data_IF_229668656627
#
_entry.id   IF_229668656627
#
_cell.length_a   1.000
_cell.length_b   1.000
_cell.length_c   1.000
_cell.angle_alpha   90.00
_cell.angle_beta   90.00
_cell.angle_gamma   90.00
#
_symmetry.space_group_name_H-M   'P 1'
#
loop_
_entity.id
_entity.type
_entity.pdbx_description
1 polymer ?
#
# COMPACT_ATOMS: atom_id res chain seq x y z
N UNK A 1 37.19 28.55 23.46
CA UNK A 1 36.33 28.42 22.79
C UNK A 1 35.79 27.33 22.46
N UNK A 2 34.21 26.69 22.56
CA UNK A 2 33.73 25.27 22.77
C UNK A 2 33.39 25.25 21.03
N UNK A 3 34.09 24.54 20.45
CA UNK A 3 33.95 24.24 19.10
C UNK A 3 32.70 23.17 19.20
N UNK A 4 31.31 23.36 19.30
CA UNK A 4 30.27 23.00 18.58
C UNK A 4 30.15 21.89 17.83
N UNK A 5 29.36 20.89 17.55
CA UNK A 5 30.05 20.49 16.37
C UNK A 5 28.49 21.13 14.98
N UNK A 6 29.43 20.67 13.87
CA UNK A 6 29.06 21.39 12.74
C UNK A 6 27.61 20.84 12.63
N UNK A 7 26.61 21.54 11.89
CA UNK A 7 25.23 21.66 12.08
C UNK A 7 24.49 21.46 10.50
N UNK A 8 26.05 20.61 9.50
CA UNK A 8 25.70 20.31 8.59
C UNK A 8 25.26 18.77 7.83
N UNK A 9 24.31 19.03 8.43
CA UNK A 9 23.57 17.47 7.68
C UNK A 9 21.89 18.06 8.20
N UNK A 10 21.45 19.11 8.09
CA UNK A 10 20.02 19.23 7.81
C UNK A 10 19.57 19.50 6.69
N UNK A 11 18.75 18.46 6.05
CA UNK A 11 17.99 18.24 4.84
C UNK A 11 16.65 19.64 4.91
N UNK A 12 16.95 20.52 4.41
CA UNK A 12 15.88 21.91 4.60
C UNK A 12 14.95 21.64 3.57
N UNK A 13 13.43 21.28 3.97
CA UNK A 13 12.27 21.23 2.92
C UNK A 13 12.12 22.77 2.55
N UNK A 14 11.75 22.93 1.24
CA UNK A 14 11.14 24.25 0.85
C UNK A 14 9.63 23.83 0.58
N UNK A 15 8.80 25.25 1.18
CA UNK A 15 7.50 24.46 0.74
C UNK A 15 6.96 25.99 0.31
N UNK A 16 6.56 26.86 -0.59
CA UNK A 16 6.27 28.33 -0.92
C UNK A 16 7.07 29.14 -0.51
N UNK A 17 8.62 28.89 -0.75
CA UNK A 17 9.14 29.84 -0.23
C UNK A 17 9.93 29.97 0.95
N UNK A 18 9.37 29.34 1.94
CA UNK A 18 9.19 28.78 3.79
C UNK A 18 10.35 28.19 3.43
N UNK A 19 11.27 28.33 4.63
CA UNK A 19 12.21 27.39 5.01
C UNK A 19 11.88 26.58 5.81
N UNK A 20 11.82 25.38 5.85
CA UNK A 20 11.33 24.37 7.21
C UNK A 20 12.92 23.68 7.43
N UNK A 21 12.83 24.26 8.83
CA UNK A 21 14.05 22.97 9.59
C UNK A 21 13.51 21.79 9.78
N UNK A 22 13.51 20.71 9.21
CA UNK A 22 13.55 19.17 9.56
C UNK A 22 14.50 18.44 10.15
N UNK A 23 14.44 17.79 10.96
CA UNK A 23 15.53 17.04 11.54
C UNK A 23 15.28 15.60 10.92
N UNK A 24 16.85 15.04 10.60
CA UNK A 24 17.01 13.33 10.77
C UNK A 24 15.54 12.59 11.19
N UNK A 25 15.74 13.04 12.44
CA UNK A 25 14.69 11.91 13.10
C UNK A 25 13.17 12.38 12.48
N UNK A 26 12.96 13.47 12.39
CA UNK A 26 11.50 13.82 11.77
C UNK A 26 11.30 13.32 10.13
N UNK A 27 12.31 12.99 9.55
CA UNK A 27 12.53 12.40 8.15
C UNK A 27 12.65 10.93 8.13
N UNK A 28 13.14 10.39 9.15
CA UNK A 28 13.00 8.82 9.34
C UNK A 28 11.92 8.46 9.76
N UNK A 29 11.20 9.29 10.80
CA UNK A 29 9.64 9.00 11.62
C UNK A 29 9.00 8.70 10.25
N UNK A 30 8.69 10.23 9.42
CA UNK A 30 7.70 9.89 8.47
C UNK A 30 8.05 9.16 7.39
N UNK A 31 9.20 8.56 6.96
CA UNK A 31 9.50 7.73 5.97
C UNK A 31 9.23 6.72 6.66
N UNK A 32 9.24 6.17 7.89
CA UNK A 32 8.90 4.45 8.54
C UNK A 32 7.61 5.00 9.07
N UNK A 33 6.64 5.58 8.82
CA UNK A 33 5.23 5.71 8.88
C UNK A 33 4.63 5.55 7.43
N UNK A 34 5.02 5.91 6.40
CA UNK A 34 4.99 6.01 5.20
C UNK A 34 5.16 4.53 4.95
N UNK A 35 6.03 4.02 5.01
CA UNK A 35 6.51 2.29 4.70
C UNK A 35 5.76 1.56 5.23
N UNK A 36 5.14 1.93 6.76
CA UNK A 36 4.19 1.06 6.94
C UNK A 36 2.76 1.17 6.99
N UNK A 37 2.68 2.40 6.06
CA UNK A 37 1.04 2.31 5.71
C UNK A 37 0.54 0.66 5.23
N UNK A 38 -0.88 0.68 5.76
CA UNK A 38 -1.31 -0.49 5.31
C UNK A 38 -2.03 -0.56 4.29
N UNK A 39 -2.56 -1.45 3.50
CA UNK A 39 -3.21 -1.42 2.18
C UNK A 39 -4.81 -2.00 2.18
N UNK A 40 -5.62 -1.80 1.72
CA UNK A 40 -7.02 -2.30 2.01
C UNK A 40 -7.61 -2.27 1.05
N UNK A 41 -8.30 -3.15 0.59
CA UNK A 41 -9.14 -3.29 -0.91
C UNK A 41 -10.47 -4.11 -0.60
N UNK A 42 -11.18 -3.42 -1.38
CA UNK A 42 -12.69 -3.46 -1.14
C UNK A 42 -13.52 -4.20 -2.24
N UNK A 43 -13.79 -5.03 -2.11
CA UNK A 43 -14.45 -5.50 -3.69
C UNK A 43 -16.06 -5.95 -3.55
N UNK A 44 -16.90 -5.38 -4.32
CA UNK A 44 -18.11 -4.88 -4.56
C UNK A 44 -18.81 -6.42 -4.93
N UNK A 45 -20.19 -6.78 -4.84
CA UNK A 45 -20.38 -7.61 -5.41
C UNK A 45 -21.23 -7.63 -7.14
N UNK A 46 -20.96 -8.49 -8.26
CA UNK A 46 -20.87 -8.21 -9.29
C UNK A 46 -21.77 -9.12 -10.59
N UNK A 47 -22.20 -10.13 -9.78
CA UNK A 47 -23.04 -10.84 -11.05
C UNK A 47 -21.84 -11.96 -11.38
N UNK A 48 -22.03 -11.93 -13.15
CA UNK A 48 -21.61 -12.58 -14.23
C UNK A 48 -19.73 -11.93 -14.11
N UNK A 49 -19.68 -10.25 -13.88
CA UNK A 49 -18.88 -9.77 -13.84
C UNK A 49 -17.89 -9.58 -12.53
N UNK A 50 -18.23 -10.68 -11.58
CA UNK A 50 -17.58 -10.00 -11.05
C UNK A 50 -15.65 -11.13 -10.76
N UNK A 51 -15.81 -11.98 -12.22
CA UNK A 51 -14.64 -12.46 -12.23
C UNK A 51 -13.79 -11.40 -12.66
N UNK A 52 -13.89 -10.20 -12.87
CA UNK A 52 -12.72 -9.28 -13.14
C UNK A 52 -11.98 -8.97 -12.40
N UNK A 53 -12.78 -8.99 -10.71
CA UNK A 53 -12.05 -8.77 -9.71
C UNK A 53 -10.38 -9.81 -9.63
N UNK A 54 -10.65 -10.80 -10.13
CA UNK A 54 -9.45 -12.24 -10.07
C UNK A 54 -8.46 -11.32 -10.73
N UNK A 55 -8.66 -10.20 -12.01
CA UNK A 55 -7.63 -9.48 -13.22
C UNK A 55 -7.21 -8.60 -11.85
N UNK A 56 -8.05 -7.20 -11.74
CA UNK A 56 -7.69 -6.42 -10.40
C UNK A 56 -6.38 -7.27 -9.44
N UNK A 57 -6.88 -7.79 -9.17
CA UNK A 57 -5.92 -8.61 -7.75
C UNK A 57 -4.46 -8.83 -8.41
N UNK A 58 -4.63 -9.18 -10.18
CA UNK A 58 -3.41 -9.67 -10.61
C UNK A 58 -2.84 -8.39 -10.93
N UNK A 59 -3.43 -7.39 -11.52
CA UNK A 59 -2.81 -5.90 -11.80
C UNK A 59 -2.42 -5.25 -10.47
N UNK A 60 -2.55 -5.28 -9.72
CA UNK A 60 -2.30 -4.81 -8.05
C UNK A 60 -0.77 -5.91 -7.72
N UNK A 61 -1.10 -6.99 -8.08
CA UNK A 61 -0.04 -7.79 -7.52
C UNK A 61 1.61 -7.83 -8.24
N UNK A 62 1.31 -7.31 -9.82
CA UNK A 62 1.81 -7.11 -10.83
C UNK A 62 2.74 -6.02 -10.46
N UNK A 63 1.90 -4.94 -10.04
CA UNK A 63 2.39 -3.64 -9.51
C UNK A 63 3.29 -3.59 -8.26
N UNK A 64 3.38 -4.30 -7.51
CA UNK A 64 4.00 -4.82 -6.58
C UNK A 64 2.91 -4.22 -5.33
N UNK A 65 1.68 -3.95 -5.62
CA UNK A 65 1.43 -3.05 -4.42
C UNK A 65 0.73 -4.70 -3.58
N UNK A 66 0.94 -4.59 -2.30
CA UNK A 66 0.89 -5.07 -1.32
C UNK A 66 -0.35 -4.96 -0.24
N UNK A 67 -1.63 -6.10 -1.01
CA UNK A 67 -2.98 -5.56 0.16
C UNK A 67 -2.68 -6.40 1.41
N UNK A 68 -2.62 -5.52 2.35
CA UNK A 68 -2.76 -6.39 3.78
C UNK A 68 -4.05 -6.85 4.40
N UNK A 69 -5.15 -6.14 3.92
CA UNK A 69 -6.71 -6.16 3.84
C UNK A 69 -7.37 -6.49 2.98
N UNK A 70 -8.54 -7.37 3.04
CA UNK A 70 -9.27 -7.92 2.04
C UNK A 70 -11.14 -7.76 2.65
N UNK A 71 -11.90 -7.19 2.31
CA UNK A 71 -13.15 -6.79 2.40
C UNK A 71 -13.99 -7.21 1.00
N UNK A 72 -15.02 -8.25 1.28
CA UNK A 72 -15.77 -8.22 0.21
C UNK A 72 -17.53 -8.43 0.33
N UNK A 73 -18.41 -8.72 -0.90
CA UNK A 73 -19.29 -9.04 -0.51
C UNK A 73 -20.29 -9.70 -1.59
N UNK A 74 -20.53 -10.73 -1.32
CA UNK A 74 -20.86 -12.36 -2.36
C UNK A 74 -20.27 -12.50 -2.96
N UNK A 75 -19.94 -12.54 -4.31
CA UNK A 75 -19.02 -12.81 -5.14
C UNK A 75 -17.67 -12.28 -5.03
N UNK A 76 -17.70 -11.09 -4.47
CA UNK A 76 -16.05 -10.36 -3.75
C UNK A 76 -15.30 -10.61 -2.82
N UNK A 77 -16.77 -11.15 -1.91
CA UNK A 77 -16.29 -12.13 -0.90
C UNK A 77 -15.22 -13.33 -0.77
N UNK A 78 -16.25 -14.05 -2.11
CA UNK A 78 -15.94 -15.19 -2.22
C UNK A 78 -14.14 -15.08 -3.39
N UNK A 79 -14.09 -14.45 -4.17
CA UNK A 79 -13.02 -13.76 -4.45
C UNK A 79 -12.27 -13.45 -3.45
N UNK A 80 -12.45 -12.29 -2.50
CA UNK A 80 -11.25 -12.05 -1.60
C UNK A 80 -11.64 -12.92 -0.02
N UNK A 81 -11.91 -14.23 0.07
CA UNK A 81 -11.17 -14.73 0.77
C UNK A 81 -10.19 -15.94 0.31
N UNK A 82 -10.12 -16.28 -1.15
CA UNK A 82 -9.70 -17.36 -1.78
C UNK A 82 -8.34 -16.14 -2.22
N UNK A 83 -8.37 -14.88 -2.58
CA UNK A 83 -7.21 -14.05 -2.29
C UNK A 83 -6.25 -14.09 -0.95
N UNK A 84 -7.52 -13.82 -0.09
CA UNK A 84 -6.25 -13.91 1.81
C UNK A 84 -6.19 -15.35 1.69
N UNK A 85 -6.28 -16.60 1.57
CA UNK A 85 -5.45 -17.95 1.20
C UNK A 85 -4.62 -18.37 0.81
N UNK A 86 -4.19 -17.10 0.03
CA UNK A 86 -3.19 -17.32 -1.33
C UNK A 86 -3.64 -18.15 -2.32
N UNK A 87 -4.68 -18.56 -3.19
CA UNK A 87 -4.95 -19.82 -3.89
C UNK A 87 -5.37 -18.79 -4.79
N UNK A 88 -5.13 -17.85 -4.98
CA UNK A 88 -6.36 -16.76 -6.05
C UNK A 88 -6.09 -17.60 -7.65
N UNK A 89 -4.63 -18.73 -7.75
CA UNK A 89 -4.50 -19.08 -9.27
C UNK A 89 -5.58 -20.24 -9.56
N UNK A 90 -6.01 -21.40 -8.39
CA UNK A 90 -6.45 -22.07 -8.24
C UNK A 90 -8.24 -21.85 -8.40
N UNK A 91 -8.27 -20.03 -8.13
CA UNK A 91 -9.62 -20.15 -8.64
C UNK A 91 -9.81 -19.47 -9.97
N UNK A 92 -9.05 -19.36 -10.61
CA UNK A 92 -9.16 -19.04 -11.72
C UNK A 92 -9.05 -20.12 -12.34
N UNK A 93 -8.42 -21.23 -12.55
CA UNK A 93 -8.92 -22.60 -13.02
C UNK A 93 -9.76 -23.11 -12.92
N UNK A 94 -11.21 -23.05 -11.75
CA UNK A 94 -12.17 -23.37 -11.78
C UNK A 94 -13.56 -22.46 -12.29
N UNK A 95 -12.87 -21.30 -12.32
CA UNK A 95 -14.26 -20.30 -13.43
C UNK A 95 -14.14 -20.23 -14.58
N UNK A 96 -13.13 -20.58 -15.58
CA UNK A 96 -12.82 -20.81 -16.50
C UNK A 96 -12.51 -21.79 -17.28
#
# INVERSE_FOLDING_TARGET
>A
MRSGPCINDQAAVYYGGWRIHTTDKMINTFHKKISQARVGLALGSGSARGWAHIGVIRALAESGARVDYVAGTSIGALVGAVYASGEIDTLEEVVL
#
